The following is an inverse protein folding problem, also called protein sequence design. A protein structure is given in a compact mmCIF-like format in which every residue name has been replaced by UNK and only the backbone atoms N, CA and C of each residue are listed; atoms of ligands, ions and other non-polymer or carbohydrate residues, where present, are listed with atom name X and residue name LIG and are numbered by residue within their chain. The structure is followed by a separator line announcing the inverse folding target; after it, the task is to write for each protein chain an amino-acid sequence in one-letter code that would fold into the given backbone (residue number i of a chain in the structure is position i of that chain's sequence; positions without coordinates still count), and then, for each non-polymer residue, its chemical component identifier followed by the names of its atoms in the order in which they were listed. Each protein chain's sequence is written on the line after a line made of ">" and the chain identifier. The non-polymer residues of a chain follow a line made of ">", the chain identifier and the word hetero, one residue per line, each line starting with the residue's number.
data_IF_165455543590
#
_entry.id   IF_165455543590
#
_cell.length_a   1.000
_cell.length_b   1.000
_cell.length_c   1.000
_cell.angle_alpha   90.00
_cell.angle_beta   90.00
_cell.angle_gamma   90.00
#
_symmetry.space_group_name_H-M   'P 1'
#
loop_
_entity.id
_entity.type
_entity.pdbx_description
1 polymer ?
#
# COMPACT_ATOMS: atom_id res chain seq x y z
N UNK A 1 4.01 -2.81 16.77
CA UNK A 1 4.29 -3.07 15.38
C UNK A 1 2.69 -3.49 14.24
N UNK A 2 2.77 -2.76 12.62
CA UNK A 2 1.48 -2.49 12.23
C UNK A 2 0.90 -3.61 11.79
N UNK A 3 -0.29 -4.04 12.19
CA UNK A 3 -1.08 -5.67 12.05
C UNK A 3 -1.52 -5.06 10.71
N UNK A 4 -0.42 -5.23 9.22
CA UNK A 4 -1.57 -5.08 7.94
C UNK A 4 -2.59 -6.25 7.73
N UNK A 5 -3.62 -6.11 7.28
CA UNK A 5 -4.57 -7.50 6.98
C UNK A 5 -4.41 -7.70 5.36
N UNK A 6 -4.13 -9.46 5.10
CA UNK A 6 -3.72 -9.43 3.70
C UNK A 6 -4.99 -8.76 3.20
N UNK A 7 -4.65 -8.25 1.94
CA UNK A 7 -5.61 -7.97 0.67
C UNK A 7 -5.44 -8.36 -0.78
N UNK A 8 -6.66 -9.21 -0.55
CA UNK A 8 -7.30 -9.93 -2.05
C UNK A 8 -6.90 -8.19 -3.27
N UNK A 9 -6.35 -8.35 -4.46
CA UNK A 9 -6.22 -7.44 -5.07
C UNK A 9 -7.06 -7.61 -5.91
N UNK A 10 -7.42 -8.78 -6.53
CA UNK A 10 -8.66 -9.16 -7.41
C UNK A 10 -9.68 -7.93 -6.76
N UNK A 11 -10.27 -7.52 -5.67
CA UNK A 11 -11.27 -6.73 -5.27
C UNK A 11 -11.33 -5.49 -5.33
N UNK A 12 -9.60 -5.01 -5.24
CA UNK A 12 -9.40 -3.80 -5.18
C UNK A 12 -10.09 -2.78 -6.40
N UNK A 13 -10.06 -1.85 -5.38
CA UNK A 13 -11.32 -0.86 -6.74
C UNK A 13 -9.92 0.21 -7.21
N UNK A 14 -10.13 0.78 -8.16
CA UNK A 14 -9.29 1.75 -9.01
C UNK A 14 -8.53 2.98 -8.36
N UNK A 15 -9.30 3.59 -7.34
CA UNK A 15 -8.80 4.51 -6.51
C UNK A 15 -9.30 4.65 -5.28
N UNK A 16 -8.85 4.96 -4.59
CA UNK A 16 -8.98 4.93 -3.08
C UNK A 16 -8.47 6.33 -2.21
N UNK A 17 -9.06 6.98 -1.95
CA UNK A 17 -8.97 8.21 -1.38
C UNK A 17 -8.23 8.29 -0.08
N UNK A 18 -7.23 8.93 0.58
CA UNK A 18 -6.33 8.32 1.99
C UNK A 18 -6.98 7.83 2.82
N UNK A 19 -8.02 8.77 3.27
CA UNK A 19 -8.96 8.46 4.09
C UNK A 19 -9.35 6.57 3.87
N UNK A 20 -9.85 6.24 2.99
CA UNK A 20 -10.15 4.46 2.80
C UNK A 20 -8.65 4.02 2.41
N UNK A 21 -7.64 4.77 2.23
CA UNK A 21 -6.65 4.09 2.29
C UNK A 21 -6.10 3.61 3.56
N UNK A 22 -6.59 4.41 4.60
CA UNK A 22 -6.02 4.37 6.26
C UNK A 22 -6.73 3.42 6.43
N UNK A 23 -8.44 2.80 6.18
CA UNK A 23 -9.23 1.90 6.87
C UNK A 23 -8.66 1.53 6.05
N UNK A 24 -8.33 0.91 4.68
CA UNK A 24 -7.68 -0.64 4.17
C UNK A 24 -6.83 -0.88 4.51
N UNK A 25 -5.56 -0.15 5.24
CA UNK A 25 -4.56 -1.04 5.51
C UNK A 25 -4.38 -0.77 7.46
N UNK A 26 -5.56 -0.34 8.02
CA UNK A 26 -5.38 -0.08 8.97
C UNK A 26 -4.31 1.03 9.90
N UNK A 27 -3.90 1.81 9.12
CA UNK A 27 -3.57 2.81 9.60
C UNK A 27 -3.72 4.35 9.38
N UNK A 28 -2.91 4.91 10.95
CA UNK A 28 -3.48 6.35 10.94
C UNK A 28 -2.73 7.34 9.79
N UNK A 29 -2.99 8.18 9.71
CA UNK A 29 -3.14 8.88 8.39
C UNK A 29 -1.51 9.76 8.54
N UNK A 30 -0.93 9.98 9.80
CA UNK A 30 0.49 10.14 9.94
C UNK A 30 1.38 8.75 9.57
N UNK A 31 1.06 7.95 10.22
CA UNK A 31 1.69 6.70 9.52
C UNK A 31 1.59 6.54 8.19
N UNK A 32 0.61 6.69 7.31
CA UNK A 32 0.66 6.14 6.48
C UNK A 32 1.16 7.59 5.03
N UNK A 33 1.53 8.33 5.96
CA UNK A 33 2.71 9.55 5.28
C UNK A 33 3.73 9.39 5.21
N UNK A 34 4.03 8.76 6.32
CA UNK A 34 5.60 8.58 6.34
C UNK A 34 5.93 7.18 5.66
N UNK A 35 5.02 6.26 5.84
CA UNK A 35 5.28 5.16 4.80
C UNK A 35 5.18 5.80 3.38
N UNK A 36 4.42 6.33 3.06
CA UNK A 36 4.55 6.88 1.18
C UNK A 36 5.88 7.57 1.21
N UNK A 37 5.95 8.80 1.70
CA UNK A 37 7.69 9.18 2.09
C UNK A 37 8.15 8.00 1.96
N UNK A 38 8.43 7.19 2.62
CA UNK A 38 9.60 6.17 2.90
C UNK A 38 9.43 4.96 1.28
N UNK A 39 8.65 4.98 0.90
CA UNK A 39 8.16 3.80 -0.10
C UNK A 39 7.96 4.66 -1.72
N UNK A 40 8.72 6.48 -1.74
CA UNK A 40 8.27 7.12 -2.59
C UNK A 40 7.05 6.99 -3.54
N UNK A 41 6.17 6.84 -3.00
CA UNK A 41 4.65 6.83 -3.33
C UNK A 41 4.03 8.06 -2.72
N UNK A 42 3.71 8.63 -3.92
CA UNK A 42 2.64 10.17 -3.65
C UNK A 42 1.43 9.94 -4.08
N UNK A 43 0.33 10.94 -3.23
CA UNK A 43 -1.12 10.77 -3.51
C UNK A 43 -1.19 11.54 -4.99
N UNK A 44 -2.29 10.94 -5.53
CA UNK A 44 -2.79 11.50 -6.94
C UNK A 44 -3.93 12.30 -6.57
N UNK A 45 -4.52 13.29 -7.32
CA UNK A 45 -5.46 14.07 -7.40
C UNK A 45 -6.18 13.48 -8.73
N UNK A 46 -7.55 13.29 -8.51
CA UNK A 46 -8.32 12.56 -9.30
C UNK A 46 -9.16 14.23 -10.07
N UNK A 47 -9.76 13.72 -11.11
CA UNK A 47 -10.77 14.39 -12.14
C UNK A 47 -11.97 15.36 -10.89
N UNK A 48 -11.97 14.81 -9.89
CA UNK A 48 -13.30 15.13 -9.06
C UNK A 48 -12.81 16.33 -7.80
N UNK A 49 -11.57 15.99 -7.57
CA UNK A 49 -11.14 17.45 -6.51
C UNK A 49 -10.26 16.69 -5.40
N UNK A 50 -10.48 15.10 -5.40
CA UNK A 50 -9.81 14.25 -4.27
C UNK A 50 -8.25 13.71 -4.51
N UNK A 51 -7.52 13.74 -3.17
CA UNK A 51 -6.61 13.39 -2.85
C UNK A 51 -6.15 11.37 -3.08
N UNK A 52 -6.11 11.13 -3.39
CA UNK A 52 -5.66 9.21 -2.77
C UNK A 52 -4.91 8.73 -4.17
N UNK A 53 -4.76 7.34 -3.95
CA UNK A 53 -4.20 5.94 -4.61
C UNK A 53 -4.85 5.58 -5.81
N UNK A 54 -4.03 5.12 -6.58
CA UNK A 54 -4.43 4.56 -7.88
C UNK A 54 -4.12 3.01 -7.24
N UNK A 55 -5.24 2.04 -7.51
CA UNK A 55 -4.63 0.42 -7.33
C UNK A 55 -3.08 -0.02 -7.55
N UNK A 56 -2.89 0.36 -7.82
CA UNK A 56 -1.06 -0.32 -8.31
C UNK A 56 -0.45 0.12 -7.26
N UNK A 57 -0.37 1.90 -6.79
CA UNK A 57 0.17 2.79 -6.02
C UNK A 57 -0.41 2.09 -4.54
N UNK A 58 -1.57 1.36 -4.22
CA UNK A 58 -2.13 1.16 -2.91
C UNK A 58 -1.56 -0.78 -2.92
N UNK A 59 -1.51 -1.40 -4.04
CA UNK A 59 -0.81 -2.68 -4.10
C UNK A 59 0.84 -2.48 -3.83
N UNK A 60 1.24 -1.42 -4.20
CA UNK A 60 2.69 -1.67 -3.67
C UNK A 60 2.95 -1.01 -2.76
N UNK A 61 2.34 -0.17 -1.98
CA UNK A 61 2.02 0.17 -0.41
C UNK A 61 1.90 -1.08 0.31
N UNK A 62 0.71 -1.35 0.21
CA UNK A 62 0.52 -2.63 0.61
C UNK A 62 1.37 -4.05 1.07
N UNK A 63 2.00 -4.45 -0.29
CA UNK A 63 2.95 -5.27 -0.17
C UNK A 63 4.39 -5.09 0.36
N UNK A 64 5.09 -3.70 0.33
CA UNK A 64 5.87 -2.93 0.76
C UNK A 64 5.86 -3.34 2.57
N UNK A 65 4.52 -3.30 2.88
CA UNK A 65 4.10 -2.70 4.67
C UNK A 65 3.99 -4.47 4.91
N UNK A 66 3.03 -5.25 4.32
CA UNK A 66 3.13 -6.50 4.65
C UNK A 66 4.42 -7.50 4.68
N UNK A 67 5.26 -7.26 3.60
CA UNK A 67 6.60 -7.77 3.63
C UNK A 67 7.39 -7.11 3.98
N UNK A 68 7.73 -5.62 4.90
CA UNK A 68 8.60 -5.01 5.93
C UNK A 68 8.22 -5.97 7.46
N UNK A 69 7.03 -5.84 7.58
CA UNK A 69 6.80 -7.07 9.10
C UNK A 69 7.33 -8.41 8.87
N UNK A 70 7.16 -8.96 7.45
CA UNK A 70 7.92 -10.69 7.51
C UNK A 70 9.30 -10.87 7.00
N UNK A 71 9.70 -9.71 6.41
CA UNK A 71 11.53 -10.33 6.23
C UNK A 71 12.05 -9.94 7.77
N UNK A 72 11.28 -8.87 8.68
CA UNK A 72 11.88 -9.58 10.39
C UNK A 72 11.88 -10.95 10.86
N UNK A 73 10.91 -11.72 10.28
CA UNK A 73 10.37 -12.89 10.56
C UNK A 73 11.27 -14.42 9.55
N UNK A 74 11.70 -13.32 8.35
CA UNK A 74 12.58 -14.61 7.48
C UNK A 74 12.21 -15.16 6.36
N UNK A 75 10.49 -14.14 6.27
CA UNK A 75 10.71 -14.43 4.39
C UNK A 75 11.17 -13.80 3.40
N UNK A 76 11.87 -14.45 2.46
CA UNK A 76 12.71 -14.17 1.41
C UNK A 76 11.36 -13.76 0.24
N UNK A 77 11.76 -12.09 -0.25
CA UNK A 77 10.49 -11.69 -1.30
C UNK A 77 11.06 -12.59 -2.13
N UNK A 78 10.11 -13.57 -2.26
CA UNK A 78 10.41 -14.16 -3.96
C UNK A 78 11.21 -12.74 -5.11
N UNK A 79 11.89 -13.06 -5.65
CA UNK A 79 12.32 -12.17 -6.88
C UNK A 79 11.49 -12.84 -7.48
N UNK A 80 10.20 -11.84 -7.89
CA UNK A 80 9.65 -12.04 -9.16
C UNK A 80 10.05 -11.80 -10.61
N UNK A 81 10.57 -13.13 -11.11
CA UNK A 81 11.28 -12.80 -12.41
C UNK A 81 10.41 -12.19 -13.76
N UNK A 82 10.53 -10.95 -14.21
CA UNK A 82 9.37 -10.46 -14.74
C UNK A 82 9.34 -10.98 -16.24
N UNK A 83 10.21 -12.15 -16.30
CA UNK A 83 10.45 -12.92 -17.91
C UNK A 83 10.55 -14.39 -17.12
N UNK A 84 10.40 -14.91 -16.39
CA UNK A 84 10.42 -16.44 -15.57
C UNK A 84 9.13 -17.46 -16.35
#
# INVERSE_FOLDING_TARGET
>A
MLDVPYINYKELDEFYTINETCELLHLDKTTLRKKCEQYGIQPRHNEIGDYGFVKYDVRKLHNNLYYENRERTGHTVKEDDPWA
#
